data_IF_294818146081
#
_entry.id   IF_294818146081
#
_cell.length_a   1.000
_cell.length_b   1.000
_cell.length_c   1.000
_cell.angle_alpha   90.00
_cell.angle_beta   90.00
_cell.angle_gamma   90.00
#
_symmetry.space_group_name_H-M   'P 1'
#
loop_
_entity.id
_entity.type
_entity.pdbx_description
1 polymer ?
#
# COMPACT_ATOMS: atom_id res chain seq x y z
N UNK A 1 -7.04 -18.10 20.24
CA UNK A 1 -6.23 -18.84 20.02
C UNK A 1 -5.75 -19.00 18.02
N UNK A 2 -6.66 -18.80 17.18
CA UNK A 2 -6.92 -18.42 15.79
C UNK A 2 -6.26 -17.16 15.24
N UNK A 3 -5.99 -15.93 15.77
CA UNK A 3 -5.89 -14.91 15.87
C UNK A 3 -4.18 -14.54 15.60
N UNK A 4 -3.60 -15.31 16.92
CA UNK A 4 -2.18 -15.31 17.19
C UNK A 4 -1.34 -16.27 16.30
N UNK A 5 -2.15 -17.09 15.44
CA UNK A 5 -1.58 -18.00 14.37
C UNK A 5 -1.36 -17.46 13.18
N UNK A 6 -2.67 -16.87 12.93
CA UNK A 6 -2.74 -16.10 11.51
C UNK A 6 -1.69 -15.00 11.94
N UNK A 7 -1.18 -14.53 12.28
CA UNK A 7 -0.30 -13.24 12.45
C UNK A 7 1.15 -13.69 12.19
N UNK A 8 1.33 -15.20 13.46
CA UNK A 8 2.67 -15.61 13.09
C UNK A 8 3.02 -15.76 11.48
N UNK A 9 1.81 -16.63 11.02
CA UNK A 9 1.74 -16.67 9.66
C UNK A 9 2.02 -15.59 8.53
N UNK A 10 1.46 -14.36 9.17
CA UNK A 10 1.81 -13.28 8.03
C UNK A 10 2.80 -12.21 8.30
N UNK A 11 3.72 -12.62 9.36
CA UNK A 11 5.11 -11.88 9.67
C UNK A 11 6.00 -12.99 9.39
N UNK A 12 6.03 -13.94 9.16
CA UNK A 12 6.68 -15.27 8.53
C UNK A 12 6.85 -14.95 7.21
N UNK A 13 5.69 -14.26 6.50
CA UNK A 13 5.62 -14.02 5.14
C UNK A 13 6.09 -13.07 4.46
N UNK A 14 6.00 -11.96 5.29
CA UNK A 14 6.67 -10.83 5.12
C UNK A 14 7.91 -11.42 5.15
N UNK A 15 8.78 -11.57 5.87
CA UNK A 15 10.08 -12.12 6.35
C UNK A 15 10.48 -12.66 4.79
N UNK A 16 9.96 -13.37 4.57
CA UNK A 16 10.23 -13.80 3.15
C UNK A 16 10.25 -13.12 2.03
N UNK A 17 8.98 -12.26 2.19
CA UNK A 17 8.96 -11.20 1.02
C UNK A 17 10.51 -10.38 0.50
N UNK A 18 10.45 -10.11 2.47
CA UNK A 18 11.59 -8.96 2.74
C UNK A 18 13.16 -9.52 2.26
N UNK A 19 13.38 -10.99 1.97
CA UNK A 19 14.30 -11.55 1.94
C UNK A 19 14.46 -11.81 0.39
N UNK A 20 13.39 -12.46 -0.06
CA UNK A 20 13.29 -12.27 -1.36
C UNK A 20 13.69 -10.85 -2.45
N UNK A 21 13.38 -9.50 -1.55
CA UNK A 21 13.33 -8.63 -2.41
C UNK A 21 14.93 -8.02 -2.39
N UNK A 22 15.47 -8.34 -0.84
CA UNK A 22 16.74 -8.23 -0.82
C UNK A 22 17.63 -8.94 -1.53
N UNK A 23 17.69 -10.18 -1.88
CA UNK A 23 18.10 -11.07 -2.65
C UNK A 23 18.28 -10.69 -4.22
N UNK A 24 17.30 -9.91 -4.41
CA UNK A 24 16.62 -9.64 -6.39
C UNK A 24 15.85 -10.74 -6.34
N UNK A 25 15.15 -11.71 -5.68
CA UNK A 25 14.82 -13.10 -6.14
C UNK A 25 13.37 -12.85 -6.02
N UNK A 26 12.81 -12.17 -6.31
CA UNK A 26 11.39 -11.63 -6.38
C UNK A 26 11.13 -11.72 -7.80
N UNK A 27 10.51 -12.52 -8.42
CA UNK A 27 9.94 -13.40 -9.57
C UNK A 27 8.96 -12.25 -9.35
N UNK A 28 8.67 -11.81 -10.45
CA UNK A 28 7.61 -11.00 -11.13
C UNK A 28 6.71 -11.34 -12.35
N UNK A 29 5.64 -12.16 -12.11
CA UNK A 29 4.71 -12.62 -12.98
C UNK A 29 3.78 -11.93 -13.92
N UNK A 30 3.94 -11.00 -14.42
CA UNK A 30 2.94 -10.07 -15.27
C UNK A 30 1.86 -10.50 -16.42
N UNK A 31 0.40 -10.31 -15.68
CA UNK A 31 -0.73 -10.69 -16.60
C UNK A 31 -1.12 -9.49 -16.70
N UNK A 32 -2.47 -9.17 -17.97
CA UNK A 32 -3.27 -8.47 -17.93
C UNK A 32 -4.20 -8.10 -16.72
N UNK A 33 -4.28 -6.81 -16.12
CA UNK A 33 -5.28 -6.78 -15.15
C UNK A 33 -5.77 -5.44 -14.88
N UNK A 34 -6.89 -5.20 -14.38
CA UNK A 34 -7.58 -4.05 -13.86
C UNK A 34 -7.69 -3.97 -12.39
N UNK A 35 -7.15 -2.19 -11.69
CA UNK A 35 -6.95 -2.18 -10.86
C UNK A 35 -7.90 -1.83 -10.02
N UNK A 36 -9.20 -1.81 -10.59
CA UNK A 36 -10.35 -1.83 -10.02
C UNK A 36 -10.45 -2.86 -9.08
N UNK A 37 -10.80 -4.34 -9.78
CA UNK A 37 -10.69 -5.74 -9.42
C UNK A 37 -9.78 -6.06 -7.94
N UNK A 38 -8.29 -5.21 -7.97
CA UNK A 38 -7.85 -5.62 -6.66
C UNK A 38 -8.30 -4.54 -5.77
N UNK A 39 -9.01 -3.35 -5.87
CA UNK A 39 -9.84 -2.51 -4.41
C UNK A 39 -11.18 -3.28 -4.12
N UNK A 40 -11.83 -4.34 -5.33
CA UNK A 40 -12.72 -5.09 -4.99
C UNK A 40 -12.75 -5.88 -4.12
N UNK A 41 -11.32 -6.59 -3.91
CA UNK A 41 -10.78 -8.01 -3.07
C UNK A 41 -10.81 -6.87 -1.88
N UNK A 42 -9.86 -5.32 -1.90
CA UNK A 42 -9.36 -4.90 -0.15
C UNK A 42 -10.41 -4.32 0.14
N UNK A 43 -11.10 -4.18 -0.12
CA UNK A 43 -12.78 -3.60 0.40
C UNK A 43 -13.38 -4.82 0.86
N UNK A 44 -13.76 -5.88 0.28
CA UNK A 44 -14.19 -6.75 1.12
C UNK A 44 -13.42 -7.74 2.32
N UNK A 45 -11.78 -7.67 1.74
CA UNK A 45 -11.24 -7.83 3.08
C UNK A 45 -11.28 -7.29 4.34
N UNK A 46 -11.23 -5.56 4.16
CA UNK A 46 -11.27 -4.71 5.22
C UNK A 46 -12.58 -4.32 5.76
N UNK A 47 -13.79 -4.80 4.84
CA UNK A 47 -14.69 -4.38 5.13
C UNK A 47 -15.74 -4.23 6.73
N UNK A 48 -15.35 -5.76 7.25
CA UNK A 48 -15.46 -5.65 8.83
C UNK A 48 -14.64 -4.42 9.78
N UNK A 49 -13.74 -3.71 9.33
CA UNK A 49 -13.15 -2.83 9.80
C UNK A 49 -13.08 -1.63 9.41
N UNK A 50 -13.55 -1.37 7.94
CA UNK A 50 -14.65 0.08 7.85
C UNK A 50 -15.78 0.13 8.60
N UNK A 51 -16.66 -1.16 8.70
CA UNK A 51 -17.65 -0.94 8.89
C UNK A 51 -17.55 -0.88 10.95
N UNK A 52 -16.75 -1.60 11.56
CA UNK A 52 -15.99 -1.18 12.99
C UNK A 52 -15.75 0.30 13.20
N UNK A 53 -15.06 0.69 12.51
CA UNK A 53 -14.47 1.96 13.04
C UNK A 53 -15.10 2.97 12.37
N UNK A 54 -16.19 2.71 11.52
CA UNK A 54 -17.25 4.01 10.98
C UNK A 54 -16.57 4.51 9.61
N UNK A 55 -15.31 4.17 8.96
CA UNK A 55 -14.56 4.57 7.80
C UNK A 55 -15.12 4.43 7.26
N UNK A 56 -15.19 5.94 6.18
CA UNK A 56 -16.00 5.98 4.99
C UNK A 56 -14.69 5.54 4.08
N UNK A 57 -14.71 4.26 2.68
CA UNK A 57 -14.00 4.19 2.08
C UNK A 57 -14.83 4.77 0.81
N UNK A 58 -14.11 5.66 -0.49
CA UNK A 58 -14.63 5.60 -1.87
C UNK A 58 -13.56 5.52 -2.77
N UNK A 59 -14.24 5.09 -4.13
CA UNK A 59 -13.13 5.04 -5.18
C UNK A 59 -13.43 6.46 -6.06
N UNK A 60 -12.56 6.69 -7.16
CA UNK A 60 -12.94 7.72 -7.50
C UNK A 60 -11.82 6.98 -9.13
N UNK A 61 -12.34 7.44 -10.15
CA UNK A 61 -11.48 7.11 -11.62
C UNK A 61 -11.13 5.90 -11.94
N UNK A 62 -11.13 5.22 -10.58
CA UNK A 62 -10.28 3.53 -10.42
C UNK A 62 -10.43 2.84 -11.77
N UNK A 63 -11.84 2.66 -12.14
CA UNK A 63 -13.05 1.65 -12.84
C UNK A 63 -12.94 2.31 -14.69
N UNK A 64 -11.67 3.59 -14.46
CA UNK A 64 -11.91 3.60 -15.68
C UNK A 64 -9.99 4.16 -16.57
N UNK A 65 -9.58 3.35 -15.11
CA UNK A 65 -7.94 2.74 -15.90
C UNK A 65 -7.66 2.28 -17.20
N UNK A 66 -7.01 2.09 -17.94
CA UNK A 66 -6.76 1.14 -18.74
C UNK A 66 -6.38 -0.26 -17.81
N UNK A 67 -6.26 -1.58 -18.98
CA UNK A 67 -5.80 -2.62 -18.42
C UNK A 67 -4.29 -2.58 -18.50
N UNK A 68 -3.61 -3.26 -17.63
CA UNK A 68 -1.93 -2.93 -17.24
C UNK A 68 -1.54 -4.56 -17.54
N UNK A 69 -0.26 -3.94 -17.69
CA UNK A 69 0.63 -5.40 -17.22
C UNK A 69 1.20 -5.50 -16.05
N UNK A 70 0.84 -6.27 -14.91
CA UNK A 70 1.20 -6.56 -13.83
C UNK A 70 1.18 -7.97 -12.97
N UNK A 71 1.72 -7.95 -12.18
CA UNK A 71 1.83 -9.21 -11.31
C UNK A 71 0.82 -9.07 -10.16
N UNK A 72 -0.70 -9.32 -10.48
CA UNK A 72 -1.70 -9.24 -9.69
C UNK A 72 -1.85 -9.68 -7.88
N UNK A 73 -1.12 -10.36 -7.81
CA UNK A 73 -1.24 -11.03 -6.78
C UNK A 73 -0.12 -9.81 -5.82
N UNK A 74 1.06 -9.69 -6.46
CA UNK A 74 1.69 -8.65 -5.89
C UNK A 74 1.20 -7.16 -5.59
N UNK A 75 0.82 -6.68 -6.75
CA UNK A 75 -0.38 -5.27 -6.70
C UNK A 75 -1.38 -5.32 -5.42
N UNK A 76 -1.77 -6.58 -5.43
CA UNK A 76 -2.63 -6.59 -4.44
C UNK A 76 -2.26 -6.57 -2.90
N UNK A 77 -1.22 -7.52 -2.92
CA UNK A 77 -0.01 -7.01 -1.38
C UNK A 77 0.57 -5.31 -1.47
N UNK A 78 1.10 -4.75 -2.38
CA UNK A 78 0.95 -3.46 -2.30
C UNK A 78 -0.06 -2.97 -1.52
N UNK A 79 -1.49 -2.91 -2.24
CA UNK A 79 -2.65 -1.54 -1.79
C UNK A 79 -3.28 -1.99 -0.54
N UNK A 80 -2.65 -4.16 -0.80
CA UNK A 80 -3.13 -4.21 1.15
C UNK A 80 -2.70 -3.28 2.06
N UNK A 81 -1.29 -3.47 1.97
CA UNK A 81 -0.65 -2.57 2.81
C UNK A 81 -0.76 -1.22 3.29
N UNK A 82 -0.94 -0.81 2.11
CA UNK A 82 -1.43 0.50 2.06
C UNK A 82 -2.40 0.97 2.67
N UNK A 83 -3.56 0.61 2.15
CA UNK A 83 -4.69 0.48 2.49
C UNK A 83 -4.78 0.21 3.97
N UNK A 84 -3.94 -1.14 4.38
CA UNK A 84 -4.38 -1.04 6.10
C UNK A 84 -3.57 0.11 6.74
N UNK A 85 -2.52 0.60 6.32
CA UNK A 85 -1.53 1.35 7.12
C UNK A 85 -2.43 2.62 7.04
N UNK A 86 -3.90 3.17 5.95
CA UNK A 86 -4.83 4.17 5.85
C UNK A 86 -5.81 4.08 6.65
N UNK A 87 -5.83 2.71 7.10
CA UNK A 87 -7.04 2.00 8.13
C UNK A 87 -6.26 2.37 9.72
N UNK A 88 -5.52 2.13 9.69
CA UNK A 88 -4.48 2.25 11.15
C UNK A 88 -4.45 3.54 11.48
N UNK A 89 -4.04 4.77 10.90
CA UNK A 89 -3.50 5.88 10.94
C UNK A 89 -5.06 6.71 10.98
N UNK A 90 -6.13 6.41 10.52
CA UNK A 90 -7.36 7.58 10.53
C UNK A 90 -8.15 6.99 11.77
N UNK A 91 -8.89 8.09 12.33
CA UNK A 91 -9.26 7.91 13.71
C UNK A 91 -10.78 7.40 13.11
N UNK A 92 -11.08 6.77 14.30
CA UNK A 92 -13.30 6.50 14.15
C UNK A 92 -13.94 7.34 13.03
N UNK A 93 -14.43 7.04 12.13
CA UNK A 93 -15.14 7.61 11.64
C UNK A 93 -14.62 8.79 10.00
N UNK A 94 -13.60 8.53 10.24
CA UNK A 94 -12.67 9.24 8.80
C UNK A 94 -12.79 8.50 8.18
N UNK A 95 -12.21 9.31 6.39
CA UNK A 95 -12.05 8.32 5.41
C UNK A 95 -11.34 8.17 4.82
N UNK A 96 -11.11 7.28 4.00
CA UNK A 96 -9.76 6.94 2.83
C UNK A 96 -10.76 6.71 1.58
N UNK A 97 -10.03 7.78 0.77
CA UNK A 97 -10.78 7.74 -0.65
C UNK A 97 -9.14 6.91 -1.15
N UNK A 98 -9.56 6.19 -2.75
CA UNK A 98 -8.44 5.94 -4.04
C UNK A 98 -9.39 6.57 -4.92
N UNK A 99 -8.11 7.24 -5.31
CA UNK A 99 -7.89 7.77 -6.83
C UNK A 99 -7.19 7.37 -7.89
N UNK A 100 -7.61 7.38 -9.03
CA UNK A 100 -7.10 6.84 -9.90
C UNK A 100 -6.37 7.48 -11.31
N UNK A 101 -5.64 7.95 -12.27
CA UNK A 101 -5.55 8.52 -13.33
C UNK A 101 -4.54 7.89 -14.07
N UNK A 102 -4.70 7.81 -15.93
CA UNK A 102 -3.57 8.02 -16.94
C UNK A 102 -2.66 9.59 -16.53
N UNK A 103 -1.39 8.97 -16.17
CA UNK A 103 -0.58 10.61 -17.13
C UNK A 103 -0.47 10.74 -18.14
N UNK A 104 -0.48 11.68 -18.67
CA UNK A 104 0.57 11.72 -19.95
C UNK A 104 1.55 12.45 -20.39
N UNK A 105 2.49 11.97 -19.02
CA UNK A 105 3.92 12.43 -18.59
C UNK A 105 4.38 12.05 -19.86
N UNK A 106 4.85 10.92 -20.56
CA UNK A 106 5.25 10.18 -22.15
C UNK A 106 3.92 9.68 -22.36
N UNK A 107 3.82 10.42 -23.60
CA UNK A 107 2.62 9.24 -24.74
C UNK A 107 2.93 7.88 -25.37
N UNK A 108 4.05 7.57 -24.92
CA UNK A 108 4.75 6.33 -25.53
C UNK A 108 4.78 5.15 -24.44
N UNK A 109 4.76 6.13 -23.15
CA UNK A 109 5.05 4.95 -21.84
C UNK A 109 3.88 5.69 -20.95
N UNK A 110 2.65 5.34 -21.57
CA UNK A 110 1.55 5.86 -20.69
C UNK A 110 1.79 5.03 -19.05
N UNK A 111 1.64 5.77 -17.87
CA UNK A 111 1.40 5.30 -16.72
C UNK A 111 0.34 5.71 -16.00
N UNK A 112 -0.47 4.76 -15.13
CA UNK A 112 -1.39 4.83 -14.48
C UNK A 112 -1.04 5.34 -12.95
N UNK A 113 -1.71 6.26 -12.59
CA UNK A 113 -1.15 7.08 -10.65
C UNK A 113 -2.48 7.05 -9.95
N UNK A 114 -2.02 5.76 -9.57
CA UNK A 114 -2.95 5.91 -8.02
C UNK A 114 -2.79 6.28 -7.05
N UNK A 115 -3.83 7.15 -6.33
CA UNK A 115 -3.74 8.12 -4.87
C UNK A 115 -4.42 7.43 -3.68
N UNK A 116 -3.93 6.70 -2.48
CA UNK A 116 -4.93 6.63 -1.37
C UNK A 116 -4.40 7.45 -0.36
N UNK A 117 -5.67 8.06 -0.43
CA UNK A 117 -5.82 9.18 0.44
C UNK A 117 -6.82 9.06 1.95
N UNK A 118 -5.65 9.38 3.49
CA UNK A 118 -6.13 9.28 4.10
C UNK A 118 -6.38 10.43 5.41
N UNK A 119 -7.68 10.39 6.09
CA UNK A 119 -7.55 11.21 6.93
C UNK A 119 -7.26 11.42 8.45
N UNK A 120 -5.98 10.78 8.05
CA UNK A 120 -5.34 10.42 9.34
C UNK A 120 -4.57 11.41 9.80
N UNK A 121 -3.56 11.09 10.83
CA UNK A 121 -2.93 11.61 12.05
C UNK A 121 -1.45 12.51 10.90
N UNK A 122 -1.68 12.11 9.91
CA UNK A 122 -0.13 12.88 8.92
C UNK A 122 0.75 11.86 9.33
N UNK A 123 1.98 12.56 8.33
CA UNK A 123 3.81 12.18 8.68
C UNK A 123 4.44 13.90 8.52
N UNK A 124 4.89 13.99 9.40
CA UNK A 124 6.06 14.94 9.40
C UNK A 124 6.95 14.89 8.15
N UNK A 125 7.45 15.37 7.08
CA UNK A 125 8.32 15.45 6.03
C UNK A 125 9.69 14.75 6.29
N UNK A 126 10.03 15.01 7.45
CA UNK A 126 11.45 13.94 7.78
C UNK A 126 11.35 12.69 7.76
N UNK A 127 10.07 12.21 7.86
CA UNK A 127 9.78 10.59 7.77
C UNK A 127 9.40 9.70 6.28
N UNK A 128 8.85 11.00 5.43
CA UNK A 128 8.40 10.39 4.07
C UNK A 128 9.55 9.30 3.37
N UNK A 129 10.59 9.42 3.23
CA UNK A 129 11.17 8.29 2.87
C UNK A 129 11.75 6.83 4.02
N UNK A 130 11.56 7.94 5.10
CA UNK A 130 12.02 6.65 6.20
C UNK A 130 10.66 5.10 6.48
N UNK A 131 9.54 5.73 6.55
CA UNK A 131 8.58 4.81 6.51
C UNK A 131 8.31 4.02 5.85
N UNK A 132 9.40 3.74 4.06
CA UNK A 132 9.45 3.27 3.38
C UNK A 132 11.12 1.50 3.80
N UNK A 133 11.44 2.23 4.88
CA UNK A 133 12.79 1.71 5.48
C UNK A 133 12.16 0.37 6.15
N UNK A 134 13.09 -1.02 6.16
CA UNK A 134 12.28 -2.11 6.86
C UNK A 134 12.46 -1.71 8.53
N UNK A 135 11.16 -2.26 9.21
CA UNK A 135 11.10 -2.09 10.32
C UNK A 135 11.49 -0.48 11.12
N UNK A 136 11.23 -0.13 10.10
CA UNK A 136 10.50 1.76 10.98
C UNK A 136 9.30 1.78 11.18
N UNK A 137 9.00 2.95 12.07
CA UNK A 137 7.95 2.96 12.88
C UNK A 137 8.14 4.20 13.14
N UNK A 138 6.89 5.14 13.11
CA UNK A 138 7.00 6.07 13.60
C UNK A 138 6.32 6.41 14.77
N UNK A 139 6.52 7.38 16.04
CA UNK A 139 6.34 7.62 17.23
C UNK A 139 6.81 6.56 18.05
N UNK A 140 6.29 6.61 19.71
CA UNK A 140 6.78 5.82 21.02
C UNK A 140 5.85 4.98 20.52
N UNK A 141 6.87 3.34 20.50
CA UNK A 141 6.16 2.07 20.46
C UNK A 141 5.11 1.34 21.59
N UNK A 142 4.95 2.33 22.65
CA UNK A 142 4.87 1.61 24.01
C UNK A 142 3.32 1.61 23.90
N UNK A 143 2.51 1.47 23.33
CA UNK A 143 1.03 1.41 23.25
C UNK A 143 0.98 0.06 22.55
N UNK A 144 0.93 -0.82 22.80
CA UNK A 144 0.86 -2.03 22.23
C UNK A 144 -0.63 -2.81 21.99
N UNK A 145 -1.39 -1.99 20.90
CA UNK A 145 -2.61 -2.48 21.17
C UNK A 145 -2.32 -3.96 19.58
N UNK A 146 -3.03 -4.87 20.39
CA UNK A 146 -2.75 -5.93 19.65
C UNK A 146 -3.49 -6.05 18.05
N UNK A 147 -4.41 -5.06 17.69
CA UNK A 147 -5.32 -5.29 17.02
C UNK A 147 -4.45 -4.78 15.15
N UNK A 148 -4.66 -5.49 14.67
CA UNK A 148 -4.29 -4.88 12.82
C UNK A 148 -4.74 -3.57 12.31
N UNK A 149 -5.90 -3.67 12.44
CA UNK A 149 -7.12 -2.59 12.25
C UNK A 149 -7.63 -1.25 13.36
N UNK A 150 -7.02 -1.76 14.55
CA UNK A 150 -7.17 -0.64 15.77
C UNK A 150 -6.60 0.81 15.16
N UNK A 151 -6.89 1.91 15.47
CA UNK A 151 -5.96 2.89 15.65
C UNK A 151 -5.21 3.00 16.14
N UNK A 152 -4.07 3.67 15.45
CA UNK A 152 -2.68 3.48 16.13
C UNK A 152 -2.12 1.75 15.99
N UNK A 153 -3.13 0.98 15.80
CA UNK A 153 -2.09 -0.91 16.06
C UNK A 153 -1.20 -1.12 15.81
N UNK A 154 -0.30 -2.05 16.52
CA UNK A 154 1.23 -2.72 16.28
C UNK A 154 1.43 -3.24 14.94
N UNK A 155 2.54 -3.79 14.28
CA UNK A 155 2.72 -4.12 13.15
C UNK A 155 4.00 -4.25 12.81
N UNK A 156 5.07 -4.87 11.82
CA UNK A 156 6.16 -5.06 11.91
C UNK A 156 7.18 -4.33 11.58
N UNK A 157 6.42 -3.47 10.57
CA UNK A 157 6.77 -1.99 10.19
C UNK A 157 7.59 -2.53 8.75
N UNK A 158 7.24 -3.55 8.21
CA UNK A 158 7.94 -4.06 7.21
C UNK A 158 6.43 -3.89 5.48
N UNK A 159 5.56 -3.33 5.82
CA UNK A 159 4.73 -3.39 4.88
C UNK A 159 4.88 -2.28 3.92
N UNK A 160 5.28 -1.23 3.68
CA UNK A 160 5.65 -0.35 3.06
C UNK A 160 6.83 -0.69 2.60
N UNK A 161 7.69 -1.17 3.21
CA UNK A 161 8.71 -1.51 2.07
C UNK A 161 8.91 -2.80 1.55
N UNK A 162 8.10 -3.66 1.67
CA UNK A 162 7.53 -4.76 0.13
C UNK A 162 7.32 -4.06 -0.25
N UNK A 163 6.15 -3.29 -0.12
CA UNK A 163 5.17 -2.60 -1.25
C UNK A 163 6.14 -1.72 -2.09
N UNK A 164 7.15 -1.09 -1.64
CA UNK A 164 8.58 0.01 -2.17
C UNK A 164 8.99 -1.29 -3.29
N UNK A 165 9.57 -2.02 -2.31
CA UNK A 165 10.51 -3.39 -3.46
C UNK A 165 9.32 -4.12 -4.22
N UNK A 166 7.96 -4.34 -4.48
CA UNK A 166 7.57 -5.09 -5.07
C UNK A 166 6.73 -3.83 -6.33
N UNK A 167 6.79 -2.62 -5.79
CA UNK A 167 6.97 -1.69 -6.95
C UNK A 167 8.24 -1.26 -7.44
N UNK A 168 9.21 -1.43 -7.02
CA UNK A 168 10.52 -0.96 -7.76
C UNK A 168 10.88 -2.43 -9.01
N UNK A 169 10.34 -3.89 -8.43
CA UNK A 169 10.52 -4.73 -9.49
C UNK A 169 9.55 -4.80 -10.60
N UNK A 170 8.40 -4.15 -10.80
CA UNK A 170 7.31 -3.71 -11.49
C UNK A 170 7.87 -2.05 -12.16
N UNK A 171 9.17 -1.63 -11.74
CA UNK A 171 9.82 -0.15 -12.65
C UNK A 171 9.04 0.47 -12.19
N UNK A 172 7.95 0.60 -11.57
CA UNK A 172 7.27 1.68 -10.84
C UNK A 172 7.69 2.38 -9.85
N UNK A 173 6.78 3.87 -9.91
CA UNK A 173 7.45 4.27 -8.20
C UNK A 173 6.10 4.51 -7.53
N UNK A 174 6.76 4.38 -5.92
CA UNK A 174 6.02 4.36 -4.66
C UNK A 174 6.20 6.12 -3.87
N UNK A 175 5.44 6.68 -3.10
CA UNK A 175 5.64 7.66 -2.33
C UNK A 175 4.84 8.05 -1.56
N UNK A 176 5.11 8.94 -1.06
CA UNK A 176 4.01 9.55 0.21
C UNK A 176 3.93 11.20 -0.14
N UNK A 177 2.97 11.64 0.69
CA UNK A 177 2.72 13.20 0.75
C UNK A 177 1.89 13.66 1.69
N UNK A 178 2.25 14.31 2.77
CA UNK A 178 1.61 14.72 3.83
C UNK A 178 2.27 16.01 4.44
N UNK A 179 1.23 17.08 5.11
CA UNK A 179 1.57 18.16 5.71
C UNK A 179 1.88 18.09 6.85
N UNK A 180 2.11 17.07 7.54
CA UNK A 180 2.87 17.21 9.22
C UNK A 180 1.82 16.12 9.64
N UNK A 181 2.62 16.11 10.90
CA UNK A 181 1.93 14.90 12.04
C UNK A 181 0.79 15.64 12.97
N UNK A 182 -0.30 15.38 13.37
CA UNK A 182 -1.20 16.37 13.99
C UNK A 182 -2.14 15.46 14.61
N UNK A 183 -2.32 14.92 15.52
CA UNK A 183 -3.44 14.18 15.95
C UNK A 183 -4.09 15.10 16.78
N UNK A 184 -4.60 16.31 16.27
CA UNK A 184 -5.78 17.48 16.65
C UNK A 184 -6.34 17.75 15.67
N UNK A 185 -5.65 18.00 14.74
CA UNK A 185 -6.21 18.23 13.08
C UNK A 185 -5.96 17.42 11.98
N UNK A 186 -5.88 16.24 12.42
CA UNK A 186 -5.90 15.35 11.38
C UNK A 186 -5.27 15.54 10.10
N UNK A 187 -3.99 15.88 9.66
CA UNK A 187 -3.94 16.68 8.06
C UNK A 187 -3.83 15.42 7.14
N UNK A 188 -3.91 14.34 7.46
CA UNK A 188 -3.73 13.02 6.74
C UNK A 188 -3.03 12.98 5.78
N UNK A 189 -2.06 11.70 5.24
CA UNK A 189 -1.46 11.41 4.27
C UNK A 189 -1.50 11.01 2.85
N UNK A 190 -1.16 10.79 2.04
CA UNK A 190 -1.90 10.40 0.51
C UNK A 190 -0.57 9.32 -0.13
N UNK A 191 -0.33 8.39 -0.24
CA UNK A 191 0.66 7.52 -0.90
C UNK A 191 0.07 7.07 -1.94
N UNK A 192 1.06 7.91 -3.16
CA UNK A 192 0.91 7.52 -4.51
C UNK A 192 1.92 6.28 -4.89
N UNK A 193 1.24 5.62 -5.94
CA UNK A 193 1.74 4.61 -6.68
C UNK A 193 1.60 4.62 -8.44
N UNK A 194 2.64 4.89 -8.79
CA UNK A 194 2.41 4.94 -10.31
C UNK A 194 3.00 3.22 -11.03
N UNK A 195 2.64 3.09 -12.05
CA UNK A 195 3.19 2.16 -12.68
C UNK A 195 2.42 1.87 -14.32
N UNK A 196 3.53 1.69 -15.04
CA UNK A 196 3.54 1.72 -16.70
C UNK A 196 2.52 0.55 -16.74
N UNK A 197 1.36 1.33 -18.19
CA UNK A 197 0.32 0.70 -18.62
C UNK A 197 0.66 -1.17 -19.18
N UNK A 198 1.82 -0.93 -20.04
CA UNK A 198 2.49 -1.75 -20.67
C UNK A 198 3.40 -2.69 -19.88
N UNK A 199 4.24 -2.15 -18.84
CA UNK A 199 4.94 -3.48 -18.16
C UNK A 199 6.43 -3.15 -18.87
N UNK A 200 6.83 -2.82 -18.14
CA UNK A 200 8.54 -2.96 -18.40
C UNK A 200 9.43 -3.83 -17.75
N UNK A 201 9.15 -5.51 -17.88
CA UNK A 201 9.53 -6.59 -17.67
C UNK A 201 11.28 -6.90 -18.44
N UNK A 202 12.27 -6.77 -17.91
CA UNK A 202 13.17 -7.10 -18.65
C UNK A 202 13.18 -8.45 -18.92
N UNK A 203 13.00 -9.00 -19.83
CA UNK A 203 13.03 -10.29 -20.58
C UNK A 203 14.95 -10.65 -19.72
N UNK A 204 14.82 -11.63 -18.73
CA UNK A 204 16.21 -11.67 -18.20
C UNK A 204 16.85 -12.88 -19.90
N UNK A 205 17.26 -12.28 -20.36
CA UNK A 205 18.17 -13.17 -21.09
C UNK A 205 18.54 -14.33 -20.52
N UNK A 206 17.79 -15.52 -21.00
CA UNK A 206 18.15 -16.68 -20.55
C UNK A 206 18.78 -17.39 -21.07
N UNK A 207 20.26 -17.43 -20.57
CA UNK A 207 21.56 -18.24 -20.79
C UNK A 207 21.70 -18.99 -22.12
#
# INVERSE_FOLDING_TARGET
>A
MLEGTSRMVEIIDNMLDVSRIDSNLLEVSPAEMQIDQVFEKITKAFGAAFEERKLTFKMQGVSNLPVIQADKDLIYKVFYHVVGNAIKYTPDGGSITVSGRLTEDDPKDPEIEIAVKDTGIGIDAQYHELIFEKFYQTGEVLLHSSGKTKFKGGGPGLGLAISRGIINAHHGRIWLESTGHNEQTYPGSTVYVRLSVNGHFHENPTA
#
